data_IF_101916543956
#
_entry.id   IF_101916543956
#
_cell.length_a   1.000
_cell.length_b   1.000
_cell.length_c   1.000
_cell.angle_alpha   90.00
_cell.angle_beta   90.00
_cell.angle_gamma   90.00
#
_symmetry.space_group_name_H-M   'P 1'
#
loop_
_entity.id
_entity.type
_entity.pdbx_description
1 polymer ?
#
# COMPACT_ATOMS: atom_id res chain seq x y z
N UNK A 1 9.31 33.15 16.61
CA UNK A 1 10.02 32.20 16.84
C UNK A 1 9.62 31.09 17.36
N UNK A 2 9.93 29.84 16.94
CA UNK A 2 9.22 28.65 17.49
C UNK A 2 9.65 28.15 19.02
N UNK A 3 8.59 28.12 19.76
CA UNK A 3 9.46 27.97 21.18
C UNK A 3 10.04 26.23 21.09
N UNK A 4 11.07 25.92 21.80
CA UNK A 4 11.96 24.97 21.40
C UNK A 4 10.66 23.61 22.22
N UNK A 5 10.10 23.89 23.01
CA UNK A 5 9.38 22.63 23.44
C UNK A 5 8.71 22.25 22.66
N UNK A 6 7.58 23.00 21.33
CA UNK A 6 7.01 22.65 20.27
C UNK A 6 8.07 21.51 19.35
N UNK A 7 9.27 21.93 19.02
CA UNK A 7 10.28 21.68 18.19
C UNK A 7 10.34 20.00 18.77
N UNK A 8 10.81 19.52 20.23
CA UNK A 8 10.55 18.45 20.25
C UNK A 8 9.26 17.46 19.88
N UNK A 9 8.24 17.86 20.62
CA UNK A 9 7.27 17.04 19.72
C UNK A 9 6.94 17.03 18.41
N UNK A 10 7.09 17.97 17.43
CA UNK A 10 7.18 17.93 15.85
C UNK A 10 8.32 16.70 15.79
N UNK A 11 9.33 17.10 15.88
CA UNK A 11 10.68 15.35 15.84
C UNK A 11 10.21 14.63 16.48
N UNK A 12 9.65 14.53 17.23
CA UNK A 12 9.32 13.06 17.46
C UNK A 12 7.61 12.56 16.48
N UNK A 13 6.83 13.33 16.44
CA UNK A 13 5.69 13.41 15.38
C UNK A 13 6.32 12.30 14.24
N UNK A 14 6.67 13.45 13.62
CA UNK A 14 7.45 13.45 12.10
C UNK A 14 8.52 11.72 12.47
N UNK A 15 9.53 11.36 13.11
CA UNK A 15 10.05 10.58 13.17
C UNK A 15 9.49 9.24 13.06
N UNK A 16 8.40 8.95 14.27
CA UNK A 16 7.17 8.44 14.03
C UNK A 16 6.87 8.05 12.81
N UNK A 17 6.03 9.04 12.18
CA UNK A 17 5.30 8.60 10.81
C UNK A 17 6.08 8.50 9.61
N UNK A 18 7.38 9.10 9.52
CA UNK A 18 8.29 8.87 8.36
C UNK A 18 9.13 7.39 8.55
N UNK A 19 9.70 7.42 9.48
CA UNK A 19 10.67 5.94 10.35
C UNK A 19 10.07 5.11 10.66
N UNK A 20 8.88 4.90 11.48
CA UNK A 20 8.72 4.66 12.57
C UNK A 20 9.68 3.92 13.91
N UNK A 21 10.21 5.01 14.21
CA UNK A 21 11.35 5.18 14.77
C UNK A 21 11.14 6.74 15.94
N UNK A 22 12.41 6.33 16.69
CA UNK A 22 12.12 7.53 17.77
C UNK A 22 13.85 8.41 16.94
N UNK A 23 13.37 9.99 17.89
CA UNK A 23 15.05 10.68 16.74
C UNK A 23 15.87 10.04 17.41
N UNK A 24 16.44 9.66 17.99
CA UNK A 24 17.54 8.86 18.92
C UNK A 24 17.86 7.99 18.33
N UNK A 25 16.99 7.48 17.23
CA UNK A 25 17.40 6.09 16.86
C UNK A 25 18.25 5.97 15.23
N UNK A 26 17.68 7.24 15.06
CA UNK A 26 17.64 8.42 13.17
C UNK A 26 19.39 8.39 13.10
N UNK A 27 19.97 7.71 11.49
CA UNK A 27 20.65 8.13 11.15
C UNK A 27 21.03 9.81 11.50
N UNK A 28 22.23 10.25 11.21
CA UNK A 28 22.58 11.92 11.01
C UNK A 28 21.86 12.28 9.42
N UNK A 29 22.22 11.94 8.56
CA UNK A 29 20.96 11.98 7.33
C UNK A 29 19.47 12.42 7.48
N UNK A 30 19.01 10.87 8.37
CA UNK A 30 17.49 11.00 8.25
C UNK A 30 17.11 12.39 9.26
N UNK A 31 17.98 12.62 10.65
CA UNK A 31 17.76 13.72 11.64
C UNK A 31 17.97 15.09 10.66
N UNK A 32 18.76 15.11 10.03
CA UNK A 32 19.20 16.47 9.65
C UNK A 32 17.75 16.58 8.23
N UNK A 33 16.95 15.35 7.61
CA UNK A 33 16.16 15.81 6.68
C UNK A 33 14.92 15.94 7.74
N UNK A 34 14.87 15.35 8.56
CA UNK A 34 13.88 15.63 9.73
C UNK A 34 13.61 16.51 10.82
N UNK A 35 14.59 17.36 10.57
CA UNK A 35 15.06 19.03 11.06
C UNK A 35 14.37 19.66 10.17
N UNK A 36 15.00 19.61 8.82
CA UNK A 36 14.23 20.68 7.89
C UNK A 36 12.76 20.37 7.49
N UNK A 37 12.86 19.21 7.58
CA UNK A 37 10.85 19.18 7.60
C UNK A 37 9.97 19.34 8.04
N UNK A 38 10.97 19.27 9.57
CA UNK A 38 9.98 20.20 10.89
C UNK A 38 9.64 21.68 10.55
N UNK A 39 11.01 22.38 10.54
CA UNK A 39 11.13 23.81 10.04
C UNK A 39 10.40 24.38 9.18
N UNK A 40 10.51 23.47 8.21
CA UNK A 40 9.61 24.00 6.72
C UNK A 40 8.13 23.75 7.22
N UNK A 41 7.22 22.87 7.78
CA UNK A 41 6.03 22.52 8.75
C UNK A 41 5.54 23.55 9.28
N UNK A 42 6.35 23.78 10.44
CA UNK A 42 6.16 25.17 11.21
C UNK A 42 5.85 26.49 10.63
N UNK A 43 7.36 26.76 10.26
CA UNK A 43 7.11 27.81 9.07
C UNK A 43 5.43 27.89 8.03
N UNK A 44 5.49 26.80 7.73
CA UNK A 44 3.92 26.89 6.71
C UNK A 44 2.97 26.77 7.66
N UNK A 45 2.73 26.42 8.62
CA UNK A 45 1.42 26.61 9.51
C UNK A 45 1.48 27.74 10.20
N UNK A 46 2.82 28.77 10.38
CA UNK A 46 2.83 29.89 10.35
C UNK A 46 1.69 30.83 9.76
N UNK A 47 2.62 30.64 7.91
CA UNK A 47 1.79 31.10 7.15
C UNK A 47 -0.03 31.23 7.31
N UNK A 48 -0.57 29.97 7.40
CA UNK A 48 -1.70 29.53 7.28
C UNK A 48 -2.59 30.15 8.64
N UNK A 49 -2.02 30.18 9.75
CA UNK A 49 -2.01 31.05 10.61
C UNK A 49 -2.35 32.68 11.04
N UNK A 50 -1.29 33.05 10.26
CA UNK A 50 -1.51 34.81 9.85
C UNK A 50 -2.04 34.91 9.03
N UNK A 51 -2.69 34.27 7.95
CA UNK A 51 -3.71 34.16 6.86
C UNK A 51 -5.08 35.16 7.36
N UNK A 52 -5.77 35.96 6.48
CA UNK A 52 -6.94 36.53 6.95
C UNK A 52 -8.07 35.60 6.96
N UNK A 53 -7.65 33.96 6.77
CA UNK A 53 -9.14 33.29 6.79
C UNK A 53 -8.82 32.91 7.71
N UNK A 54 -7.73 32.89 8.30
CA UNK A 54 -7.52 32.30 9.87
C UNK A 54 -8.32 32.88 11.28
N UNK A 55 -8.86 34.31 10.94
CA UNK A 55 -9.30 35.07 11.65
C UNK A 55 -11.12 34.74 12.15
N UNK A 56 -11.65 33.91 11.32
CA UNK A 56 -12.72 32.94 11.50
C UNK A 56 -13.06 31.53 11.65
N UNK A 57 -11.79 30.83 11.99
CA UNK A 57 -11.49 29.88 12.11
C UNK A 57 -11.14 29.48 13.88
N UNK A 58 -11.97 28.93 14.43
CA UNK A 58 -12.22 28.20 15.78
C UNK A 58 -12.40 26.53 16.21
N UNK A 59 -11.54 26.25 16.52
CA UNK A 59 -11.51 24.88 17.14
C UNK A 59 -12.24 24.43 18.35
N UNK A 60 -13.66 23.87 18.21
CA UNK A 60 -14.45 23.81 18.89
C UNK A 60 -13.62 23.04 20.33
N UNK A 61 -14.10 22.97 21.21
CA UNK A 61 -13.78 22.78 22.62
C UNK A 61 -13.95 21.25 22.57
N UNK A 62 -15.28 20.80 22.06
CA UNK A 62 -15.15 19.60 22.02
C UNK A 62 -14.32 18.58 21.05
N UNK A 63 -13.46 19.38 19.79
CA UNK A 63 -12.77 18.51 19.16
C UNK A 63 -11.50 18.74 19.68
N UNK A 64 -11.27 19.69 20.54
CA UNK A 64 -10.14 19.87 21.07
C UNK A 64 -9.57 18.04 22.22
N UNK A 65 -11.03 18.26 23.10
CA UNK A 65 -11.14 17.36 24.43
C UNK A 65 -10.96 16.00 23.62
N UNK A 66 -11.52 15.57 22.81
CA UNK A 66 -11.68 13.99 21.86
C UNK A 66 -10.14 14.04 21.25
N UNK A 67 -9.32 15.03 20.64
CA UNK A 67 -8.20 14.38 20.41
C UNK A 67 -7.15 14.76 21.30
N UNK A 68 -7.43 15.16 22.32
CA UNK A 68 -6.53 14.87 23.71
C UNK A 68 -6.82 13.83 24.32
N UNK A 69 -8.12 13.38 24.26
CA UNK A 69 -8.32 11.56 25.00
C UNK A 69 -7.91 10.70 23.76
N UNK A 70 -7.87 11.07 22.46
CA UNK A 70 -7.21 10.09 21.54
C UNK A 70 -5.78 9.89 21.79
N UNK A 71 -5.46 10.88 22.25
CA UNK A 71 -3.63 10.85 22.21
C UNK A 71 -3.38 10.04 23.85
N UNK A 72 -4.17 10.30 24.70
CA UNK A 72 -4.53 9.70 26.21
C UNK A 72 -4.65 8.34 25.72
N UNK A 73 -5.48 7.76 25.12
CA UNK A 73 -6.05 6.59 24.93
C UNK A 73 -4.79 5.24 24.51
N UNK A 74 -3.78 6.26 23.54
CA UNK A 74 -2.67 5.50 22.99
C UNK A 74 -1.55 4.88 23.87
N UNK A 75 -1.45 5.35 24.90
CA UNK A 75 -1.02 4.95 26.36
C UNK A 75 -1.47 3.98 27.78
N UNK A 76 -0.59 3.39 27.79
CA UNK A 76 -1.30 1.54 28.78
C UNK A 76 -1.92 2.72 30.04
N UNK A 77 -1.63 3.54 30.83
CA UNK A 77 -2.17 3.96 31.77
C UNK A 77 -1.99 6.01 31.69
N UNK A 78 -2.71 6.68 32.50
CA UNK A 78 -2.31 8.42 32.43
C UNK A 78 -1.22 8.28 32.94
N UNK A 79 -0.67 7.21 33.65
CA UNK A 79 0.78 7.83 34.34
C UNK A 79 1.96 7.47 33.19
N UNK A 80 1.93 6.47 32.70
CA UNK A 80 2.87 6.64 31.29
C UNK A 80 2.63 7.91 30.39
N UNK A 81 1.57 8.60 30.01
CA UNK A 81 1.09 9.50 29.66
C UNK A 81 2.02 10.66 29.88
N UNK A 82 1.45 11.03 30.88
CA UNK A 82 2.50 12.18 32.09
C UNK A 82 3.65 11.70 31.79
N UNK A 83 4.62 10.70 32.11
CA UNK A 83 6.08 10.75 32.37
C UNK A 83 6.29 10.62 30.70
N UNK A 84 5.89 10.64 29.42
CA UNK A 84 6.15 10.72 28.22
C UNK A 84 6.13 12.51 27.85
N UNK A 85 4.91 13.19 28.51
CA UNK A 85 4.82 14.33 28.58
C UNK A 85 6.40 15.32 29.08
N UNK A 86 6.57 14.93 30.48
CA UNK A 86 7.60 14.88 31.33
C UNK A 86 8.64 14.71 30.11
N UNK A 87 9.18 13.57 29.89
CA UNK A 87 10.25 13.72 28.98
C UNK A 87 10.70 14.65 27.65
N UNK A 88 9.02 14.82 27.16
CA UNK A 88 9.34 15.29 26.11
C UNK A 88 9.02 17.15 26.41
N UNK A 89 9.68 17.36 28.00
CA UNK A 89 9.68 18.86 28.26
C UNK A 89 8.20 19.76 27.84
N UNK A 90 7.01 19.01 27.93
CA UNK A 90 5.65 19.16 27.57
C UNK A 90 4.88 19.47 28.92
N UNK A 91 4.05 19.74 29.30
CA UNK A 91 2.85 20.27 30.21
C UNK A 91 1.55 19.71 29.08
N UNK A 92 0.43 19.50 30.20
CA UNK A 92 -0.82 19.41 29.38
C UNK A 92 -1.10 20.58 28.58
N UNK A 93 -1.18 21.64 29.17
CA UNK A 93 -1.22 23.40 28.73
C UNK A 93 -0.71 23.18 27.29
N UNK A 94 0.72 23.10 27.41
CA UNK A 94 1.52 23.09 26.37
C UNK A 94 1.14 22.19 25.08
N UNK A 95 0.93 20.82 25.24
CA UNK A 95 0.40 19.86 24.96
C UNK A 95 -1.04 20.61 24.13
N UNK A 96 -1.91 21.11 24.44
CA UNK A 96 -3.33 21.35 24.18
C UNK A 96 -3.55 22.80 23.23
N UNK A 97 -2.44 23.43 23.49
CA UNK A 97 -2.03 24.58 22.67
C UNK A 97 -1.61 24.37 21.26
N UNK A 98 -1.01 23.23 20.96
CA UNK A 98 0.18 22.89 20.27
C UNK A 98 -1.11 22.02 19.31
N UNK A 99 -1.74 21.16 20.01
CA UNK A 99 -3.35 20.80 19.32
C UNK A 99 -4.72 21.60 18.80
N UNK A 100 -4.40 22.66 19.55
CA UNK A 100 -5.54 23.57 19.19
C UNK A 100 -4.78 24.22 17.92
N UNK A 101 -3.81 24.53 18.13
CA UNK A 101 -3.10 25.53 16.67
C UNK A 101 -2.69 24.12 15.54
N UNK A 102 -2.65 22.98 15.11
CA UNK A 102 -2.63 22.01 14.38
C UNK A 102 -4.22 21.38 13.84
N UNK A 103 -5.05 21.94 14.88
CA UNK A 103 -6.40 21.78 14.25
C UNK A 103 -6.76 22.82 13.54
N UNK A 104 -6.54 23.68 13.99
CA UNK A 104 -7.13 25.09 13.74
C UNK A 104 -6.73 25.38 12.12
N UNK A 105 -5.03 24.67 11.86
CA UNK A 105 -4.88 24.73 10.71
C UNK A 105 -5.32 23.89 9.62
N UNK A 106 -5.70 22.47 10.20
CA UNK A 106 -6.09 21.50 9.50
C UNK A 106 -7.64 22.36 8.80
N UNK A 107 -8.53 22.76 9.76
CA UNK A 107 -10.00 23.74 9.54
C UNK A 107 -9.56 24.81 8.57
N UNK A 108 -8.63 25.31 8.49
CA UNK A 108 -8.59 26.50 7.34
C UNK A 108 -8.37 25.78 5.65
N UNK A 109 -7.07 24.72 6.15
CA UNK A 109 -7.00 23.85 4.78
C UNK A 109 -8.59 23.38 4.31
N UNK A 110 -9.12 22.49 5.13
CA UNK A 110 -10.36 21.76 5.06
C UNK A 110 -11.30 23.21 4.11
N UNK A 111 -11.62 24.25 4.93
CA UNK A 111 -12.41 25.28 4.20
C UNK A 111 -12.00 25.97 3.07
N UNK A 112 -10.47 25.20 2.90
CA UNK A 112 -9.84 26.01 1.33
C UNK A 112 -10.48 25.00 0.26
N UNK A 113 -10.63 23.52 0.94
CA UNK A 113 -10.62 22.60 0.09
C UNK A 113 -12.22 22.40 -0.41
N UNK A 114 -13.29 22.78 0.62
CA UNK A 114 -14.56 22.88 0.47
C UNK A 114 -14.93 24.13 -0.67
N UNK A 115 -13.77 25.37 -0.91
CA UNK A 115 -14.17 26.37 -1.64
C UNK A 115 -14.31 25.58 -3.02
N UNK A 116 -13.78 24.45 -3.58
CA UNK A 116 -13.76 23.66 -4.79
C UNK A 116 -14.62 22.87 -4.74
N UNK A 117 -15.44 23.16 -6.38
CA UNK A 117 -16.77 22.19 -6.45
C UNK A 117 -16.34 21.00 -6.78
N UNK A 118 -16.74 19.63 -6.64
CA UNK A 118 -16.92 18.51 -7.04
C UNK A 118 -16.80 17.97 -7.98
N UNK A 119 -15.95 17.64 -9.06
CA UNK A 119 -15.87 17.00 -10.30
C UNK A 119 -16.76 16.96 -10.92
N UNK A 120 -16.90 16.86 -12.16
CA UNK A 120 -18.29 16.43 -13.11
C UNK A 120 -18.06 15.24 -13.39
N UNK A 121 -19.00 14.96 -13.87
CA UNK A 121 -19.15 13.53 -14.56
C UNK A 121 -18.26 13.61 -16.30
N UNK A 122 -18.51 15.00 -16.42
CA UNK A 122 -17.80 15.25 -17.69
C UNK A 122 -16.33 15.06 -17.73
N UNK A 123 -15.43 15.81 -16.81
CA UNK A 123 -14.23 15.48 -16.08
C UNK A 123 -13.88 14.38 -16.16
N UNK A 124 -14.32 13.00 -15.27
CA UNK A 124 -14.20 11.94 -14.97
C UNK A 124 -14.18 11.33 -16.25
N UNK A 125 -15.43 11.53 -17.31
CA UNK A 125 -15.40 11.17 -18.52
C UNK A 125 -13.87 10.89 -19.41
N UNK A 126 -13.65 12.18 -19.38
CA UNK A 126 -12.65 13.31 -20.14
C UNK A 126 -11.40 12.31 -19.97
N UNK A 127 -10.89 11.89 -18.16
CA UNK A 127 -10.11 11.70 -17.72
C UNK A 127 -9.80 10.40 -17.94
N UNK A 128 -10.83 9.13 -18.14
CA UNK A 128 -11.44 7.82 -18.11
C UNK A 128 -10.89 7.90 -19.72
N UNK A 129 -11.14 8.47 -20.41
CA UNK A 129 -10.67 8.42 -22.24
C UNK A 129 -9.05 8.55 -21.96
N UNK A 130 -8.50 9.55 -21.63
CA UNK A 130 -7.25 10.56 -21.81
C UNK A 130 -6.66 9.05 -21.13
N UNK A 131 -6.86 8.25 -20.18
CA UNK A 131 -5.86 7.62 -19.29
C UNK A 131 -6.45 5.91 -19.27
N UNK A 132 -6.96 5.16 -20.67
CA UNK A 132 -7.54 4.02 -20.85
C UNK A 132 -6.91 3.07 -19.66
N UNK A 133 -5.42 2.63 -19.44
CA UNK A 133 -4.57 1.78 -19.37
C UNK A 133 -4.88 1.42 -17.36
N UNK A 134 -5.49 2.99 -17.04
CA UNK A 134 -5.69 2.66 -15.72
C UNK A 134 -6.81 1.77 -15.39
N UNK A 135 -7.90 1.52 -16.40
CA UNK A 135 -9.04 1.16 -16.09
C UNK A 135 -9.03 -0.77 -17.12
N UNK A 136 -8.19 -0.74 -17.33
CA UNK A 136 -7.79 -2.17 -18.10
C UNK A 136 -7.38 -2.96 -16.59
N UNK A 137 -9.13 -4.54 -16.17
CA UNK A 137 -8.28 -5.55 -15.79
C UNK A 137 -7.27 -6.07 -16.27
N UNK A 138 -5.89 -6.26 -15.97
CA UNK A 138 -5.29 -6.97 -16.90
C UNK A 138 -5.62 -8.69 -17.28
N UNK A 139 -5.12 -9.69 -17.78
CA UNK A 139 -5.41 -11.20 -18.25
C UNK A 139 -4.67 -11.88 -16.73
N UNK A 140 -5.80 -12.57 -16.50
CA UNK A 140 -5.13 -13.35 -15.40
C UNK A 140 -5.71 -14.99 -15.76
N UNK A 141 -4.63 -15.91 -14.62
CA UNK A 141 -5.21 -17.19 -15.08
C UNK A 141 -5.65 -18.05 -13.89
N UNK A 142 -6.15 -18.77 -13.51
CA UNK A 142 -6.22 -19.56 -12.70
C UNK A 142 -5.44 -20.22 -12.55
N UNK A 143 -4.23 -20.70 -12.15
CA UNK A 143 -3.14 -21.47 -11.96
C UNK A 143 -2.74 -22.53 -10.87
N UNK A 144 -2.20 -23.78 -11.56
CA UNK A 144 -1.74 -24.74 -10.31
C UNK A 144 -0.70 -25.51 -10.62
N UNK A 145 -0.13 -25.62 -9.53
CA UNK A 145 1.69 -25.25 -9.82
C UNK A 145 2.05 -27.02 -9.36
N UNK A 146 3.08 -27.86 -9.57
CA UNK A 146 3.57 -28.59 -8.77
C UNK A 146 5.26 -28.70 -9.22
N UNK A 147 5.68 -28.83 -8.16
CA UNK A 147 7.29 -28.40 -8.15
C UNK A 147 7.85 -29.12 -7.82
N UNK A 148 9.57 -30.12 -8.13
CA UNK A 148 10.04 -31.13 -7.86
C UNK A 148 11.43 -30.07 -7.67
N UNK A 149 11.97 -29.96 -6.79
CA UNK A 149 13.47 -29.52 -6.90
C UNK A 149 14.87 -30.11 -7.66
N UNK A 150 15.63 -29.64 -8.00
CA UNK A 150 17.35 -30.28 -8.77
C UNK A 150 18.03 -29.80 -7.68
N UNK A 151 18.41 -30.70 -6.70
CA UNK A 151 19.33 -30.97 -6.36
C UNK A 151 20.61 -31.90 -6.13
N UNK A 152 21.61 -31.56 -6.64
CA UNK A 152 22.93 -32.91 -6.47
C UNK A 152 23.49 -32.98 -5.57
N UNK A 153 22.98 -32.43 -4.27
CA UNK A 153 23.27 -33.55 -2.91
C UNK A 153 22.36 -34.40 -2.51
N UNK A 154 21.19 -34.61 -2.78
CA UNK A 154 20.41 -35.42 -2.87
C UNK A 154 19.82 -36.55 -4.21
N UNK A 155 20.39 -37.77 -3.89
CA UNK A 155 20.24 -38.90 -5.17
C UNK A 155 19.32 -38.41 -5.96
N UNK A 156 18.07 -38.65 -5.33
CA UNK A 156 16.70 -38.98 -5.75
C UNK A 156 16.13 -37.32 -6.01
N UNK A 157 16.95 -36.33 -5.96
CA UNK A 157 16.70 -34.91 -6.41
C UNK A 157 17.50 -34.55 -8.01
N UNK A 158 18.66 -35.59 -8.42
CA UNK A 158 19.55 -35.72 -9.69
C UNK A 158 18.50 -35.32 -10.54
N UNK A 159 19.13 -34.43 -11.75
CA UNK A 159 18.18 -33.92 -12.72
C UNK A 159 17.55 -34.95 -13.57
N UNK A 160 18.22 -35.93 -14.02
CA UNK A 160 17.95 -36.97 -14.50
C UNK A 160 16.69 -37.95 -14.14
N UNK A 161 16.64 -38.27 -12.72
CA UNK A 161 15.66 -38.75 -11.84
C UNK A 161 14.38 -37.34 -11.73
N UNK A 162 14.79 -36.66 -11.32
CA UNK A 162 13.47 -35.70 -11.43
C UNK A 162 12.57 -35.23 -12.78
N UNK A 163 13.27 -35.55 -13.72
CA UNK A 163 12.88 -35.41 -15.18
C UNK A 163 11.91 -36.77 -15.45
N UNK A 164 12.33 -37.82 -15.40
CA UNK A 164 11.76 -39.30 -15.23
C UNK A 164 10.12 -38.77 -14.34
N UNK A 165 11.00 -38.80 -12.92
CA UNK A 165 10.04 -38.72 -11.69
C UNK A 165 8.54 -37.82 -12.60
N UNK A 166 9.09 -36.16 -13.07
CA UNK A 166 7.97 -35.39 -13.44
C UNK A 166 7.06 -36.24 -14.65
N UNK A 167 7.53 -36.67 -15.50
CA UNK A 167 7.32 -37.30 -16.89
C UNK A 167 6.24 -38.53 -16.69
N UNK A 168 6.65 -38.99 -15.01
CA UNK A 168 5.48 -40.39 -14.89
C UNK A 168 4.14 -39.26 -14.49
N UNK A 169 4.31 -38.56 -13.39
CA UNK A 169 3.84 -37.58 -12.49
C UNK A 169 2.62 -37.26 -14.12
N UNK A 170 2.84 -36.61 -14.99
CA UNK A 170 2.83 -35.79 -16.05
C UNK A 170 1.76 -36.72 -16.59
N UNK A 171 2.05 -37.84 -16.95
CA UNK A 171 1.24 -39.10 -17.57
C UNK A 171 0.00 -39.63 -16.81
N UNK A 172 0.54 -39.86 -15.64
CA UNK A 172 -0.80 -39.70 -14.64
C UNK A 172 -1.82 -38.87 -14.00
N UNK A 173 -1.37 -37.59 -14.57
CA UNK A 173 -2.72 -36.36 -14.65
C UNK A 173 -3.44 -35.97 -15.73
N UNK A 174 -2.49 -36.93 -16.67
CA UNK A 174 -3.36 -36.91 -18.07
C UNK A 174 -4.43 -35.53 -18.38
N UNK A 175 -3.76 -34.60 -17.98
CA UNK A 175 -4.85 -33.04 -18.35
C UNK A 175 -6.26 -33.27 -17.43
N UNK A 176 -6.53 -33.92 -15.97
CA UNK A 176 -7.26 -34.05 -15.20
C UNK A 176 -6.53 -33.25 -14.00
N UNK A 177 -7.61 -31.84 -13.90
CA UNK A 177 -7.31 -31.33 -12.65
C UNK A 177 -6.79 -32.01 -11.24
N UNK A 178 -8.19 -32.80 -11.13
CA UNK A 178 -8.45 -33.43 -9.64
C UNK A 178 -7.13 -34.82 -9.62
N UNK A 179 -6.61 -34.91 -10.50
CA UNK A 179 -5.00 -35.67 -10.44
C UNK A 179 -4.56 -34.95 -10.18
N UNK A 180 -4.14 -33.70 -11.18
CA UNK A 180 -3.10 -32.76 -10.66
C UNK A 180 -3.09 -32.75 -9.15
N UNK A 181 -4.60 -31.74 -8.16
CA UNK A 181 -3.89 -31.94 -6.85
C UNK A 181 -3.57 -32.88 -5.77
N UNK A 182 -3.75 -34.14 -6.72
CA UNK A 182 -3.56 -35.34 -5.61
C UNK A 182 -2.22 -35.54 -5.89
N UNK A 183 -1.42 -35.35 -7.15
CA UNK A 183 -0.09 -35.41 -7.96
C UNK A 183 0.82 -34.00 -6.91
N UNK A 184 -0.22 -32.87 -7.03
CA UNK A 184 0.74 -32.11 -6.47
C UNK A 184 0.81 -32.18 -4.62
N UNK A 185 -0.38 -32.50 -4.12
CA UNK A 185 -0.39 -32.94 -2.64
C UNK A 185 0.69 -33.70 -2.10
N UNK A 186 0.97 -34.87 -2.89
CA UNK A 186 1.72 -36.19 -2.99
C UNK A 186 3.42 -35.52 -3.21
N UNK A 187 3.94 -34.74 -4.11
CA UNK A 187 4.88 -35.10 -4.63
C UNK A 187 5.45 -33.82 -4.77
N UNK A 188 4.60 -32.14 -4.65
CA UNK A 188 5.08 -31.15 -4.97
C UNK A 188 5.85 -30.74 -3.75
N UNK A 189 7.22 -30.14 -4.22
CA UNK A 189 7.67 -29.82 -3.04
C UNK A 189 7.93 -28.26 -3.11
N UNK A 190 6.60 -27.35 -3.42
CA UNK A 190 6.50 -26.07 -3.49
C UNK A 190 5.34 -26.12 -2.31
N UNK A 191 5.35 -24.86 -1.56
CA UNK A 191 4.40 -24.67 -0.54
C UNK A 191 3.15 -24.77 -0.92
N UNK A 192 2.94 -23.93 -2.26
CA UNK A 192 1.23 -24.62 -2.83
C UNK A 192 0.51 -25.95 -2.72
N UNK A 193 1.66 -27.02 -2.45
CA UNK A 193 1.62 -27.89 -1.89
C UNK A 193 0.38 -28.77 -1.04
N UNK A 194 0.72 -28.08 0.14
CA UNK A 194 -0.56 -27.58 1.15
C UNK A 194 -1.86 -27.24 0.80
N UNK A 195 -2.37 -26.61 -0.23
CA UNK A 195 -3.10 -26.32 -1.09
C UNK A 195 -3.55 -26.93 -2.59
N UNK A 196 -3.07 -28.10 -2.88
CA UNK A 196 -2.94 -29.34 -3.33
C UNK A 196 -2.48 -28.27 -4.80
N UNK A 197 -1.19 -28.01 -4.63
CA UNK A 197 -0.85 -27.01 -5.40
C UNK A 197 -1.64 -25.97 -6.23
N UNK A 198 -2.25 -25.25 -5.58
CA UNK A 198 -3.43 -24.35 -5.91
C UNK A 198 -2.77 -22.87 -5.58
N UNK A 199 -2.33 -21.81 -7.18
CA UNK A 199 -1.68 -20.73 -6.70
C UNK A 199 -3.01 -19.58 -6.90
N UNK A 200 -4.03 -19.65 -7.51
CA UNK A 200 -5.19 -18.78 -7.63
C UNK A 200 -4.88 -18.11 -8.68
N UNK A 201 -6.14 -16.85 -8.87
CA UNK A 201 -6.14 -15.86 -10.05
C UNK A 201 -4.20 -15.43 -9.75
N UNK A 202 -3.80 -15.61 -11.32
CA UNK A 202 -2.20 -15.19 -11.55
C UNK A 202 -2.01 -14.14 -12.92
N UNK A 203 -1.90 -12.70 -12.67
CA UNK A 203 -1.94 -11.88 -13.71
C UNK A 203 -0.29 -12.20 -14.47
N UNK A 204 0.01 -11.98 -15.50
CA UNK A 204 1.02 -11.83 -15.90
C UNK A 204 2.62 -11.31 -15.66
N UNK A 205 3.81 -11.90 -15.55
CA UNK A 205 4.87 -11.09 -15.08
C UNK A 205 4.78 -11.63 -13.65
N UNK A 206 4.27 -12.27 -12.75
CA UNK A 206 4.18 -13.07 -11.08
C UNK A 206 4.73 -13.82 -10.88
N UNK A 207 5.30 -14.62 -11.90
CA UNK A 207 6.13 -15.98 -11.80
C UNK A 207 7.50 -15.77 -12.03
N UNK A 208 7.96 -17.20 -12.54
CA UNK A 208 9.34 -16.93 -13.06
C UNK A 208 9.25 -17.06 -14.63
N UNK A 209 9.99 -16.63 -15.21
CA UNK A 209 9.88 -16.75 -16.75
C UNK A 209 9.45 -16.96 -17.64
N UNK A 210 9.81 -18.75 -17.56
CA UNK A 210 9.72 -20.39 -17.95
C UNK A 210 8.08 -20.36 -17.83
N UNK A 211 8.09 -20.29 -16.34
CA UNK A 211 7.04 -20.94 -16.05
C UNK A 211 5.34 -19.58 -16.36
N UNK A 212 5.67 -18.61 -16.09
CA UNK A 212 4.94 -17.01 -16.60
C UNK A 212 4.65 -17.51 -18.08
N UNK A 213 5.48 -17.60 -19.27
CA UNK A 213 5.63 -17.96 -20.30
C UNK A 213 4.65 -18.80 -21.03
N UNK A 214 4.96 -19.96 -20.29
CA UNK A 214 4.26 -21.83 -20.67
C UNK A 214 2.75 -21.20 -19.71
N UNK A 215 2.58 -20.53 -18.46
CA UNK A 215 1.16 -20.48 -18.22
C UNK A 215 0.20 -19.33 -19.20
N UNK A 216 0.87 -18.38 -19.72
CA UNK A 216 0.24 -18.05 -20.67
C UNK A 216 -0.01 -18.02 -22.10
N UNK A 217 0.40 -19.15 -21.99
CA UNK A 217 0.29 -19.55 -23.24
C UNK A 217 -0.49 -20.81 -23.26
N UNK A 218 -1.16 -21.51 -22.46
CA UNK A 218 -1.67 -22.29 -22.12
C UNK A 218 -3.12 -22.43 -22.55
N UNK A 219 -4.60 -23.32 -22.75
CA UNK A 219 -5.60 -22.90 -22.67
C UNK A 219 -6.46 -23.55 -21.51
N UNK A 220 -7.19 -22.60 -21.41
CA UNK A 220 -8.21 -23.39 -19.92
C UNK A 220 -8.43 -25.01 -19.70
N UNK A 221 -7.69 -25.65 -18.99
CA UNK A 221 -8.32 -26.78 -19.04
C UNK A 221 -7.09 -27.84 -19.41
N UNK A 222 -6.18 -27.05 -19.84
CA UNK A 222 -4.54 -27.57 -20.04
C UNK A 222 -3.35 -27.81 -19.31
N UNK A 223 -2.53 -28.97 -19.16
CA UNK A 223 -1.68 -28.78 -18.56
C UNK A 223 -0.07 -28.78 -19.77
N UNK A 224 0.64 -28.31 -18.74
CA UNK A 224 1.53 -27.77 -19.40
C UNK A 224 2.90 -29.05 -20.08
N UNK A 225 3.74 -28.65 -20.90
CA UNK A 225 4.99 -29.33 -20.84
C UNK A 225 5.88 -28.93 -19.52
N UNK A 226 6.93 -29.94 -19.68
CA UNK A 226 7.47 -30.11 -18.06
C UNK A 226 8.49 -28.37 -18.43
N UNK A 227 8.44 -27.43 -17.58
CA UNK A 227 9.26 -26.36 -17.37
C UNK A 227 10.53 -26.48 -16.19
N UNK A 228 11.62 -26.14 -16.84
CA UNK A 228 13.15 -26.15 -16.14
C UNK A 228 13.17 -24.47 -15.52
N UNK A 229 13.75 -24.36 -14.09
CA UNK A 229 14.57 -23.24 -13.75
C UNK A 229 14.73 -23.40 -12.85
N UNK A 230 15.91 -22.35 -12.62
CA UNK A 230 17.34 -22.67 -11.89
C UNK A 230 16.78 -23.58 -10.53
N UNK A 231 15.52 -23.51 -9.57
CA UNK A 231 15.14 -24.01 -8.82
C UNK A 231 14.94 -25.77 -8.79
N UNK A 232 14.35 -25.85 -10.05
CA UNK A 232 13.44 -27.36 -10.22
C UNK A 232 13.28 -27.48 -11.72
N UNK A 233 11.75 -28.51 -11.52
CA UNK A 233 11.25 -28.89 -12.35
C UNK A 233 9.98 -28.66 -12.37
N UNK A 234 9.14 -28.35 -12.99
CA UNK A 234 7.75 -27.56 -12.97
C UNK A 234 6.65 -27.91 -14.04
N UNK A 235 5.41 -28.23 -13.60
CA UNK A 235 4.29 -28.74 -14.20
C UNK A 235 3.25 -27.46 -13.73
N UNK A 236 2.78 -26.48 -14.57
CA UNK A 236 1.42 -25.85 -14.39
C UNK A 236 0.46 -26.28 -15.36
N UNK A 237 -0.90 -25.68 -14.63
CA UNK A 237 -2.05 -26.78 -15.14
C UNK A 237 -2.71 -24.71 -15.01
N UNK A 238 -3.38 -24.45 -16.21
CA UNK A 238 -4.18 -23.60 -16.33
C UNK A 238 -5.76 -24.07 -15.99
N UNK A 239 -6.49 -24.09 -15.29
CA UNK A 239 -8.01 -24.46 -15.09
C UNK A 239 -9.19 -23.19 -15.81
N UNK A 240 -8.62 -22.07 -15.53
CA UNK A 240 -9.87 -20.99 -16.35
C UNK A 240 -9.18 -19.57 -16.78
N UNK A 241 -9.38 -19.14 -17.40
CA UNK A 241 -8.51 -17.56 -17.86
C UNK A 241 -9.65 -16.51 -17.58
N UNK A 242 -9.28 -15.56 -16.88
CA UNK A 242 -9.90 -14.37 -17.23
C UNK A 242 -9.26 -13.44 -18.51
N UNK A 243 -9.91 -13.06 -19.33
CA UNK A 243 -9.25 -12.28 -20.18
C UNK A 243 -9.29 -11.09 -19.94
N UNK A 244 -8.28 -10.09 -20.16
CA UNK A 244 -8.46 -9.08 -20.07
C UNK A 244 -9.41 -8.03 -20.76
N UNK A 245 -10.07 -7.14 -19.81
CA UNK A 245 -11.45 -6.47 -20.19
C UNK A 245 -11.21 -4.77 -19.35
N UNK A 246 -11.39 -3.70 -20.20
CA UNK A 246 -11.58 -2.33 -19.97
C UNK A 246 -12.90 -2.39 -18.76
N UNK A 247 -12.81 -1.72 -17.53
CA UNK A 247 -13.64 -2.03 -16.71
C UNK A 247 -14.41 -0.86 -17.14
N UNK A 248 -16.12 -0.72 -17.47
CA UNK A 248 -16.65 0.20 -18.00
C UNK A 248 -16.93 1.29 -16.97
N UNK A 249 -17.15 2.47 -17.94
CA UNK A 249 -17.18 3.89 -17.03
C UNK A 249 -18.18 3.75 -16.28
N UNK A 250 -19.17 3.39 -16.36
CA UNK A 250 -20.35 3.71 -15.10
C UNK A 250 -20.08 2.73 -13.84
N UNK A 251 -18.94 1.72 -13.45
CA UNK A 251 -18.20 1.17 -12.77
C UNK A 251 -17.51 2.26 -11.85
N UNK A 252 -16.92 3.13 -12.64
CA UNK A 252 -16.09 3.45 -12.13
C UNK A 252 -15.90 5.01 -11.86
N UNK A 253 -16.87 5.58 -12.45
CA UNK A 253 -17.60 7.29 -12.44
C UNK A 253 -17.93 7.31 -11.03
N UNK A 254 -18.21 7.33 -10.41
CA UNK A 254 -18.27 7.95 -8.85
C UNK A 254 -16.71 7.67 -8.02
N UNK A 255 -16.39 7.16 -8.29
CA UNK A 255 -14.88 6.87 -7.33
C UNK A 255 -14.13 7.64 -8.13
N UNK A 256 -14.47 8.08 -9.26
CA UNK A 256 -13.26 8.57 -10.07
C UNK A 256 -13.51 10.06 -9.82
N UNK A 257 -14.61 10.34 -9.90
CA UNK A 257 -15.14 11.95 -9.66
C UNK A 257 -14.90 12.39 -8.05
N UNK A 258 -15.12 11.27 -7.11
CA UNK A 258 -14.26 11.35 -6.03
C UNK A 258 -12.96 11.62 -5.78
N UNK A 259 -12.29 11.19 -6.42
CA UNK A 259 -10.28 10.70 -6.60
C UNK A 259 -9.57 12.20 -7.40
N UNK A 260 -11.04 12.45 -8.01
CA UNK A 260 -10.56 13.78 -9.10
C UNK A 260 -10.61 15.12 -8.19
N UNK A 261 -11.75 14.91 -7.35
CA UNK A 261 -12.40 16.36 -6.66
C UNK A 261 -11.54 16.46 -5.51
N UNK A 262 -10.83 15.27 -4.85
CA UNK A 262 -9.94 15.43 -3.91
C UNK A 262 -8.56 15.97 -4.01
N UNK A 263 -7.66 15.72 -5.65
CA UNK A 263 -6.61 15.60 -6.39
C UNK A 263 -7.11 17.23 -6.79
N UNK A 264 -8.12 17.96 -7.00
CA UNK A 264 -8.24 19.30 -7.22
C UNK A 264 -8.19 20.30 -6.24
N UNK A 265 -9.06 19.55 -5.06
CA UNK A 265 -9.20 20.00 -3.35
C UNK A 265 -7.63 20.18 -2.98
N UNK A 266 -6.67 18.93 -3.48
CA UNK A 266 -5.19 19.42 -2.55
C UNK A 266 -4.33 20.13 -3.47
N UNK A 267 -4.70 20.18 -4.67
CA UNK A 267 -4.20 20.94 -5.57
C UNK A 267 -4.50 22.66 -5.37
N UNK A 268 -5.66 23.14 -4.84
CA UNK A 268 -6.26 24.74 -4.59
C UNK A 268 -5.72 24.66 -3.39
N UNK A 269 -5.28 23.48 -2.28
CA UNK A 269 -5.04 23.88 -0.73
C UNK A 269 -3.52 24.26 -1.46
N UNK A 270 -2.70 23.80 -2.15
CA UNK A 270 -0.82 23.97 -2.31
C UNK A 270 -1.02 25.33 -2.63
N UNK A 271 -1.87 25.49 -3.95
CA UNK A 271 -1.73 26.81 -4.35
C UNK A 271 -2.24 28.03 -3.29
N UNK A 272 -2.72 28.16 -2.83
CA UNK A 272 -3.66 29.22 -1.69
C UNK A 272 -2.12 29.10 -0.53
N UNK A 273 -1.91 27.96 -0.08
CA UNK A 273 -0.31 27.99 0.41
C UNK A 273 0.98 28.75 0.06
N UNK A 274 1.05 28.96 -1.07
CA UNK A 274 2.15 29.11 -1.98
C UNK A 274 1.96 30.16 -1.87
N UNK A 275 0.56 31.21 -2.05
CA UNK A 275 0.18 32.46 -2.50
C UNK A 275 0.54 33.24 -0.85
N UNK A 276 0.52 32.79 0.30
CA UNK A 276 1.12 32.83 1.50
C UNK A 276 2.44 33.77 1.83
N UNK A 277 2.07 34.58 1.12
CA UNK A 277 3.48 35.41 1.41
C UNK A 277 4.56 35.16 2.90
#
# INVERSE_FOLDING_TARGET
>A
MSCPTYRAYYLLRAAQHHFQRQPHELSAEQNQWLESTVVNQQLMESKVLASVESAHVRVPDETLRQSLDEIEAQYEDVDAFFDDLQRLDLTLSTLTDLLERQLRVELILERQAAKVESATEAQARDYYATHPQQFIKPERRQAWHLLITINPEYPENRRDLVLDRLSAIRTEIDGDLERFKQQAQRHSECPSALNSGEMGWIPQGHLYPEIDKALFELHAGVLSELIETEVGMHLVMCSDIQTEQRVPFEEVVSTLQEKLTEAQQRNAQQTWMRSLA
#
